data_IF_946643099269
#
_entry.id   IF_946643099269
#
_cell.length_a   1.000
_cell.length_b   1.000
_cell.length_c   1.000
_cell.angle_alpha   90.00
_cell.angle_beta   90.00
_cell.angle_gamma   90.00
#
_symmetry.space_group_name_H-M   'P 1'
#
loop_
_entity.id
_entity.type
_entity.pdbx_description
1 polymer ?
#
# COMPACT_ATOMS: atom_id res chain seq x y z
N UNK A 1 25.91 -15.00 -20.31
CA UNK A 1 24.37 -14.83 -20.40
C UNK A 1 24.48 -13.19 -21.74
N UNK A 2 23.94 -12.92 -22.50
CA UNK A 2 23.72 -11.69 -22.95
C UNK A 2 22.42 -11.26 -22.20
N UNK A 3 22.80 -9.50 -22.25
CA UNK A 3 21.78 -8.71 -21.51
C UNK A 3 21.17 -7.88 -22.83
N UNK A 4 19.68 -7.61 -22.36
CA UNK A 4 19.21 -6.62 -23.56
C UNK A 4 18.33 -5.38 -22.49
N UNK A 5 18.99 -4.73 -22.80
CA UNK A 5 18.31 -3.43 -21.92
C UNK A 5 17.36 -2.64 -22.25
N UNK A 6 16.50 -2.17 -21.89
CA UNK A 6 15.77 -0.84 -22.51
C UNK A 6 14.95 -0.08 -21.46
N UNK A 7 14.26 0.98 -21.61
CA UNK A 7 13.75 2.01 -20.57
C UNK A 7 12.72 1.18 -20.16
N UNK A 8 12.30 0.43 -18.97
CA UNK A 8 11.04 0.37 -18.44
C UNK A 8 9.86 1.32 -17.81
N UNK A 9 10.73 2.09 -17.67
CA UNK A 9 9.83 3.76 -17.11
C UNK A 9 9.50 3.54 -15.53
N UNK A 10 10.30 2.44 -15.12
CA UNK A 10 10.76 1.89 -13.40
C UNK A 10 11.06 3.42 -13.14
N UNK A 11 10.50 3.93 -11.77
CA UNK A 11 11.29 4.99 -10.91
C UNK A 11 11.42 4.45 -9.53
N UNK A 12 12.24 5.22 -9.05
CA UNK A 12 12.52 5.03 -7.34
C UNK A 12 12.04 6.02 -6.65
N UNK A 13 10.95 5.85 -5.79
CA UNK A 13 10.60 6.91 -4.95
C UNK A 13 11.21 6.34 -3.29
N UNK A 14 11.71 7.62 -2.65
CA UNK A 14 11.93 7.35 -1.35
C UNK A 14 10.54 7.75 -0.53
N UNK A 15 10.52 6.33 0.21
CA UNK A 15 8.96 6.92 1.20
C UNK A 15 9.05 7.26 2.26
N UNK A 16 9.15 8.65 2.82
CA UNK A 16 9.21 8.94 4.37
C UNK A 16 10.85 9.08 4.53
N UNK A 17 11.72 9.54 3.88
CA UNK A 17 12.90 9.27 3.25
C UNK A 17 14.02 8.32 3.82
N UNK A 18 13.04 7.11 4.19
CA UNK A 18 14.08 5.70 4.04
C UNK A 18 13.47 4.88 3.61
N UNK A 19 12.11 4.44 3.15
CA UNK A 19 11.85 3.24 2.27
C UNK A 19 11.61 3.69 0.88
N UNK A 20 11.97 2.69 0.24
CA UNK A 20 11.90 2.77 -1.10
C UNK A 20 11.44 1.98 -2.25
N UNK A 21 10.67 2.41 -2.93
CA UNK A 21 9.43 2.17 -3.43
C UNK A 21 10.39 2.34 -5.40
N UNK A 22 9.78 1.06 -5.92
CA UNK A 22 10.43 1.05 -7.23
C UNK A 22 9.19 1.12 -8.35
N UNK A 23 8.48 1.54 -9.22
CA UNK A 23 7.24 1.11 -10.15
C UNK A 23 7.60 2.08 -11.09
N UNK A 24 6.84 1.85 -12.44
CA UNK A 24 6.78 2.59 -13.33
C UNK A 24 5.12 3.60 -13.02
N UNK A 25 5.06 4.41 -12.87
CA UNK A 25 4.16 5.10 -12.68
C UNK A 25 3.08 5.48 -14.29
N UNK A 26 3.35 5.16 -15.24
CA UNK A 26 2.45 4.78 -16.10
C UNK A 26 2.18 3.69 -16.41
N UNK A 27 2.66 2.45 -15.77
CA UNK A 27 2.16 1.81 -16.10
C UNK A 27 0.57 1.10 -15.79
N UNK A 28 -0.33 0.86 -17.22
CA UNK A 28 -1.77 0.99 -16.15
C UNK A 28 -2.04 -0.32 -15.67
N UNK A 29 -1.42 -1.38 -15.43
CA UNK A 29 -1.60 -2.37 -14.86
C UNK A 29 -1.29 -1.97 -13.32
N UNK A 30 -0.57 -1.35 -12.71
CA UNK A 30 -0.16 -0.69 -11.24
C UNK A 30 -1.71 0.04 -11.10
N UNK A 31 -1.79 0.90 -12.22
CA UNK A 31 -2.94 1.60 -11.82
C UNK A 31 -4.35 1.11 -11.58
N UNK A 32 -4.73 -0.15 -12.51
CA UNK A 32 -5.89 -1.15 -12.43
C UNK A 32 -5.77 -2.07 -11.51
N UNK A 33 -4.70 -2.08 -10.30
CA UNK A 33 -4.57 -3.14 -9.32
C UNK A 33 -4.70 -2.28 -8.31
N UNK A 34 -3.93 -1.12 -8.29
CA UNK A 34 -4.50 0.07 -7.60
C UNK A 34 -5.87 0.05 -6.91
N UNK A 35 -6.50 0.50 -8.15
CA UNK A 35 -7.93 0.87 -7.98
C UNK A 35 -8.86 -0.88 -7.27
N UNK A 36 -8.69 -1.81 -7.58
CA UNK A 36 -9.10 -2.82 -6.94
C UNK A 36 -8.65 -3.03 -5.76
N UNK A 37 -7.37 -2.76 -5.63
CA UNK A 37 -6.38 -2.86 -4.15
C UNK A 37 -7.53 -1.97 -2.80
N UNK A 38 -8.09 -0.67 -3.51
CA UNK A 38 -8.50 0.48 -2.62
C UNK A 38 -10.35 -0.36 -2.11
N UNK A 39 -10.83 -0.82 -3.04
CA UNK A 39 -12.40 -1.51 -2.82
C UNK A 39 -11.60 -2.72 -1.63
N UNK A 40 -10.76 -4.03 -1.84
CA UNK A 40 -10.43 -4.66 -0.98
C UNK A 40 -9.99 -4.08 0.15
N UNK A 41 -9.61 -3.01 0.50
CA UNK A 41 -8.86 -2.57 1.77
C UNK A 41 -10.07 -1.99 2.31
N UNK A 42 -10.99 -1.36 1.86
CA UNK A 42 -12.14 -0.73 2.27
C UNK A 42 -13.26 -1.81 2.93
N UNK A 43 -12.99 -3.44 2.15
CA UNK A 43 -13.77 -4.27 2.74
C UNK A 43 -13.03 -4.62 3.98
N UNK A 44 -11.55 -5.02 4.04
CA UNK A 44 -11.33 -5.36 5.01
C UNK A 44 -11.01 -4.88 6.68
N UNK A 45 -11.33 -3.08 6.25
CA UNK A 45 -11.28 -2.31 7.48
C UNK A 45 -12.84 -2.36 7.92
N UNK A 46 -13.56 -2.34 7.29
CA UNK A 46 -15.34 -3.05 7.59
C UNK A 46 -15.47 -4.14 8.28
N UNK A 47 -14.63 -5.14 7.77
CA UNK A 47 -14.41 -6.58 8.57
C UNK A 47 -13.75 -6.40 9.90
N UNK A 48 -12.75 -5.67 9.79
CA UNK A 48 -12.42 -5.49 10.79
C UNK A 48 -12.85 -4.74 12.22
N UNK A 49 -13.94 -3.68 11.86
CA UNK A 49 -14.18 -3.02 12.70
C UNK A 49 -15.77 -3.56 12.93
N UNK A 50 -16.39 -4.57 12.13
CA UNK A 50 -17.34 -6.06 12.72
C UNK A 50 -16.64 -6.45 13.45
N UNK A 51 -15.70 -7.13 13.65
CA UNK A 51 -15.10 -8.01 14.66
C UNK A 51 -14.64 -7.67 15.77
N UNK A 52 -14.36 -6.33 15.49
CA UNK A 52 -14.16 -5.29 16.73
C UNK A 52 -15.07 -5.26 18.04
N UNK A 53 -16.30 -5.02 17.15
CA UNK A 53 -17.46 -4.69 18.02
C UNK A 53 -18.05 -5.63 19.08
N UNK A 54 -17.50 -7.02 18.96
CA UNK A 54 -17.61 -8.00 20.21
C UNK A 54 -16.14 -8.43 20.67
N UNK A 55 -14.96 -8.07 20.29
CA UNK A 55 -13.66 -8.85 20.57
C UNK A 55 -13.63 -8.18 21.83
N UNK A 56 -12.79 -8.92 22.52
CA UNK A 56 -11.75 -8.26 23.97
C UNK A 56 -9.90 -7.53 23.40
N UNK A 57 -10.08 -6.67 24.42
CA UNK A 57 -8.70 -5.74 24.07
C UNK A 57 -7.52 -6.48 23.48
N UNK A 58 -7.18 -7.88 23.62
CA UNK A 58 -6.19 -8.15 23.15
C UNK A 58 -6.20 -9.19 22.16
N UNK A 59 -7.50 -9.08 21.42
CA UNK A 59 -8.17 -9.66 20.70
C UNK A 59 -7.79 -8.67 19.31
N UNK A 60 -8.40 -7.39 20.09
CA UNK A 60 -8.26 -6.42 18.40
C UNK A 60 -7.06 -5.91 18.22
N UNK A 61 -5.96 -6.11 19.48
CA UNK A 61 -4.70 -5.72 18.44
C UNK A 61 -4.35 -7.10 17.93
N UNK A 62 -4.20 -8.33 17.94
CA UNK A 62 -4.28 -9.18 16.84
C UNK A 62 -4.96 -9.21 15.67
N UNK A 63 -6.30 -8.80 15.89
CA UNK A 63 -7.04 -8.65 14.34
C UNK A 63 -6.48 -7.30 13.67
N UNK A 64 -5.69 -6.09 14.92
CA UNK A 64 -5.04 -5.16 13.62
C UNK A 64 -4.33 -5.18 13.48
N UNK A 65 -3.48 -6.43 13.44
CA UNK A 65 -1.81 -7.18 13.32
C UNK A 65 -2.18 -7.56 12.21
N UNK A 66 -2.95 -8.56 12.12
CA UNK A 66 -3.67 -9.82 10.86
C UNK A 66 -3.52 -8.82 9.88
N UNK A 67 -4.65 -8.00 9.89
CA UNK A 67 -5.49 -6.80 9.15
C UNK A 67 -4.12 -6.24 8.33
N UNK A 68 -3.57 -5.52 8.79
CA UNK A 68 -1.98 -4.81 8.26
C UNK A 68 -1.41 -5.82 7.53
N UNK A 69 -0.63 -7.14 8.14
CA UNK A 69 -0.28 -7.98 6.92
C UNK A 69 -1.07 -8.17 5.92
N UNK A 70 -2.33 -8.24 5.85
CA UNK A 70 -3.23 -8.80 4.74
C UNK A 70 -3.07 -7.49 3.67
N UNK A 71 -3.12 -6.69 4.15
CA UNK A 71 -3.33 -4.93 3.46
C UNK A 71 -1.40 -4.40 2.92
N UNK A 72 -0.81 -5.08 3.80
CA UNK A 72 0.59 -4.78 2.89
C UNK A 72 1.08 -5.92 1.80
N UNK A 73 0.14 -6.81 1.87
CA UNK A 73 0.52 -8.59 1.18
C UNK A 73 -0.80 -7.52 -0.20
N UNK A 74 -1.27 -6.95 -0.10
CA UNK A 74 -2.49 -6.52 -1.33
C UNK A 74 -1.76 -5.28 -1.79
N UNK A 75 -0.53 -4.53 -0.83
CA UNK A 75 -0.06 -3.59 -1.46
C UNK A 75 1.20 -4.29 -2.10
N UNK A 76 1.66 -4.70 -1.61
CA UNK A 76 3.33 -5.70 -2.82
C UNK A 76 2.79 -6.19 -3.91
N UNK A 77 1.48 -6.90 -3.95
CA UNK A 77 0.55 -7.13 -5.48
C UNK A 77 0.32 -5.82 -6.23
N UNK A 78 0.22 -4.68 -5.64
CA UNK A 78 -0.34 -3.75 -6.88
C UNK A 78 1.07 -3.16 -6.79
N UNK A 79 2.12 -3.43 -6.33
CA UNK A 79 3.15 -2.64 -7.00
C UNK A 79 3.97 -3.39 -7.47
N UNK A 80 4.04 -4.97 -7.21
CA UNK A 80 4.76 -5.94 -7.55
C UNK A 80 6.49 -5.44 -7.48
N UNK A 81 7.04 -6.33 -8.11
CA UNK A 81 8.74 -6.71 -8.22
C UNK A 81 9.10 -7.11 -6.65
N UNK A 82 10.17 -6.47 -6.45
CA UNK A 82 10.77 -7.03 -5.14
C UNK A 82 10.42 -5.60 -4.24
N UNK A 83 8.88 -4.77 -4.56
CA UNK A 83 8.40 -3.98 -3.09
C UNK A 83 7.96 -4.68 -2.13
N UNK A 84 8.38 -4.34 -0.98
CA UNK A 84 7.90 -4.87 0.20
C UNK A 84 7.67 -4.05 1.45
N UNK A 85 6.56 -3.57 1.39
CA UNK A 85 5.79 -2.85 2.50
C UNK A 85 5.50 -3.04 3.79
N UNK A 86 6.30 -3.98 4.19
CA UNK A 86 6.75 -4.08 5.36
C UNK A 86 7.95 -3.31 6.11
N UNK A 87 8.88 -3.45 4.81
CA UNK A 87 10.19 -2.68 4.87
C UNK A 87 9.95 -1.52 4.73
N UNK A 88 8.95 -1.26 3.45
CA UNK A 88 8.81 0.22 3.13
C UNK A 88 8.71 1.41 4.16
N UNK A 89 7.43 0.73 4.98
CA UNK A 89 6.93 1.17 5.91
C UNK A 89 7.71 1.13 7.44
N UNK A 90 8.69 0.39 7.41
CA UNK A 90 9.40 0.53 8.57
C UNK A 90 9.09 -0.84 9.61
N UNK A 91 8.05 -1.32 9.31
CA UNK A 91 6.98 -2.26 10.40
C UNK A 91 5.81 -1.35 10.57
N UNK A 92 5.45 0.39 10.40
CA UNK A 92 4.63 0.51 10.63
C UNK A 92 3.23 0.14 10.25
N UNK A 93 2.25 -0.14 11.46
CA UNK A 93 0.91 -0.80 11.17
C UNK A 93 0.27 0.18 10.11
N UNK A 94 -0.36 0.02 9.03
CA UNK A 94 -1.22 0.41 8.24
C UNK A 94 -2.55 1.22 8.90
N UNK A 95 -2.81 0.85 9.92
CA UNK A 95 -4.25 1.01 10.99
C UNK A 95 -3.54 2.06 12.26
N UNK A 96 -2.39 2.26 12.09
CA UNK A 96 -1.73 2.62 13.14
C UNK A 96 -2.54 4.72 12.58
N UNK A 97 -2.60 5.03 13.84
CA UNK A 97 -3.10 6.62 13.70
C UNK A 97 -2.20 7.57 14.06
N UNK A 98 -1.67 8.57 13.21
CA UNK A 98 -0.85 9.64 12.77
C UNK A 98 -1.58 10.94 13.32
N UNK A 99 -0.32 11.47 13.96
CA UNK A 99 -0.11 12.92 15.03
C UNK A 99 -1.49 13.54 14.30
N UNK A 100 -1.66 13.84 13.33
CA UNK A 100 -2.79 14.45 12.34
C UNK A 100 -4.74 13.66 12.90
N UNK A 101 -4.87 12.45 13.32
CA UNK A 101 -5.82 12.02 13.71
C UNK A 101 -6.19 11.26 12.23
N UNK A 102 -5.25 10.70 11.34
CA UNK A 102 -5.74 10.20 10.27
C UNK A 102 -4.98 8.88 10.24
N UNK A 103 -5.37 7.46 9.72
CA UNK A 103 -4.84 6.50 9.54
C UNK A 103 -3.46 6.44 8.67
N UNK A 104 -2.31 5.67 8.94
CA UNK A 104 -1.41 5.89 7.87
C UNK A 104 -2.19 5.02 6.65
N UNK A 105 -2.61 4.34 6.42
CA UNK A 105 -3.64 3.82 5.04
C UNK A 105 -4.09 5.07 4.65
N UNK A 106 -4.66 5.34 5.25
CA UNK A 106 -5.48 7.15 4.32
C UNK A 106 -5.24 7.78 3.93
N UNK A 107 -3.59 8.03 4.92
CA UNK A 107 -2.42 9.51 4.01
C UNK A 107 -1.92 8.22 2.88
N UNK A 108 -1.58 7.14 3.12
CA UNK A 108 -0.75 6.77 2.24
C UNK A 108 -1.81 6.67 0.24
N UNK A 109 -2.76 6.45 0.88
CA UNK A 109 -3.38 6.38 -0.54
C UNK A 109 -3.84 7.46 -1.11
N UNK A 110 -4.03 8.68 -0.22
CA UNK A 110 -4.22 10.15 -0.01
C UNK A 110 -2.66 10.55 -1.09
N UNK A 111 -2.20 10.22 -0.57
CA UNK A 111 -0.33 10.73 -1.12
C UNK A 111 -0.10 9.73 -2.79
N UNK A 112 -0.59 8.57 -2.41
CA UNK A 112 -0.56 7.49 -4.02
C UNK A 112 -1.27 8.03 -5.48
N UNK A 113 -2.26 8.42 -4.82
CA UNK A 113 -3.62 8.24 -5.83
C UNK A 113 -2.84 9.90 -6.59
N UNK A 114 -2.30 10.73 -6.34
CA UNK A 114 -1.90 11.81 -7.61
C UNK A 114 -0.72 11.27 -8.69
N UNK A 115 -0.21 10.08 -7.98
CA UNK A 115 1.38 9.79 -8.40
C UNK A 115 0.65 8.83 -9.88
N UNK A 116 -0.42 7.91 -9.15
CA UNK A 116 -0.89 7.22 -10.35
C UNK A 116 -1.61 7.77 -11.42
N UNK A 117 -2.58 8.48 -11.15
CA UNK A 117 -3.47 9.22 -11.86
C UNK A 117 -2.99 10.53 -13.04
N UNK A 118 -1.84 10.86 -12.35
CA UNK A 118 -0.70 11.59 -13.31
C UNK A 118 0.08 10.77 -14.29
N UNK A 119 0.53 9.69 -13.81
CA UNK A 119 1.47 8.70 -14.22
C UNK A 119 -0.17 7.98 -15.51
N UNK A 120 -1.03 7.83 -15.46
CA UNK A 120 -1.95 7.19 -16.40
C UNK A 120 -1.99 7.88 -17.37
N UNK A 121 -2.00 9.47 -17.16
CA UNK A 121 -2.11 10.31 -18.42
C UNK A 121 -1.28 10.69 -19.23
N UNK A 122 -0.07 9.74 -19.04
CA UNK A 122 0.90 9.55 -19.76
C UNK A 122 0.59 8.49 -20.74
N UNK A 123 0.08 7.74 -20.62
CA UNK A 123 -0.46 6.22 -21.05
C UNK A 123 -1.31 6.47 -22.76
#
# INVERSE_FOLDING_TARGET
MENIQFDSGIRTYRINGEGVLRFNPGDPNVYARFLEAVEKLKAAEEELTRQAETAKETQIVELMTQADRKMKGILDWVFGGDNDFGAILKGVNLLAVADNGERVSTKLFATMEPVLVEGAKRC
#
